data_IF_548111424249
#
_entry.id   IF_548111424249
#
_cell.length_a   1.000
_cell.length_b   1.000
_cell.length_c   1.000
_cell.angle_alpha   90.00
_cell.angle_beta   90.00
_cell.angle_gamma   90.00
#
_symmetry.space_group_name_H-M   'P 1'
#
loop_
_entity.id
_entity.type
_entity.pdbx_description
1 polymer ?
#
# COMPACT_ATOMS: atom_id res chain seq x y z
N UNK A 1 -27.43 -31.47 23.32
CA UNK A 1 -26.01 -31.69 24.20
C UNK A 1 -25.15 -32.48 23.04
N UNK A 2 -24.56 -31.80 22.61
CA UNK A 2 -23.96 -32.02 21.57
C UNK A 2 -23.01 -30.87 20.81
N UNK A 3 -22.46 -30.06 21.69
CA UNK A 3 -21.71 -29.07 20.32
C UNK A 3 -20.02 -29.32 20.44
N UNK A 4 -19.61 -30.47 21.49
CA UNK A 4 -18.32 -30.42 21.79
C UNK A 4 -17.80 -31.87 21.41
N UNK A 5 -16.81 -31.60 20.38
CA UNK A 5 -15.94 -32.17 19.21
C UNK A 5 -15.72 -33.58 20.47
N UNK A 6 -16.11 -35.02 19.87
CA UNK A 6 -16.22 -36.49 20.72
C UNK A 6 -14.59 -36.49 20.65
N UNK A 7 -13.97 -36.09 19.75
CA UNK A 7 -12.46 -36.52 19.64
C UNK A 7 -11.33 -35.60 18.87
N UNK A 8 -9.89 -35.55 19.23
CA UNK A 8 -9.46 -34.52 18.83
C UNK A 8 -8.86 -34.80 17.42
N UNK A 9 -8.84 -33.58 16.40
CA UNK A 9 -8.51 -33.57 15.14
C UNK A 9 -6.77 -34.42 14.60
N UNK A 10 -7.47 -35.15 13.94
CA UNK A 10 -5.77 -35.24 13.64
C UNK A 10 -5.31 -34.22 12.92
N UNK A 11 -3.34 -33.74 12.78
CA UNK A 11 -2.87 -32.94 11.81
C UNK A 11 -3.34 -33.03 10.63
N UNK A 12 -3.48 -33.96 9.95
CA UNK A 12 -4.10 -34.61 8.84
C UNK A 12 -5.34 -33.39 8.72
N UNK A 13 -6.20 -33.56 9.22
CA UNK A 13 -7.32 -33.08 8.95
C UNK A 13 -7.41 -31.06 9.31
N UNK A 14 -7.23 -31.38 10.22
CA UNK A 14 -6.51 -29.78 10.26
C UNK A 14 -6.03 -29.47 9.04
N UNK A 15 -4.61 -29.76 8.66
CA UNK A 15 -4.01 -29.14 7.86
C UNK A 15 -4.78 -28.88 6.31
N UNK A 16 -5.75 -30.57 6.33
CA UNK A 16 -6.76 -30.13 5.10
C UNK A 16 -7.30 -28.96 5.16
N UNK A 17 -8.19 -29.20 6.15
CA UNK A 17 -9.08 -27.34 6.22
C UNK A 17 -7.96 -26.18 5.99
N UNK A 18 -7.07 -26.31 6.66
CA UNK A 18 -6.25 -25.12 6.55
C UNK A 18 -5.54 -24.86 5.05
N UNK A 19 -5.45 -25.76 3.82
CA UNK A 19 -4.75 -25.67 2.96
C UNK A 19 -5.88 -24.67 2.16
N UNK A 20 -6.78 -24.30 2.14
CA UNK A 20 -8.08 -23.02 1.51
C UNK A 20 -7.55 -21.98 1.83
N UNK A 21 -7.00 -22.34 3.29
CA UNK A 21 -7.18 -20.26 3.75
C UNK A 21 -5.88 -19.94 3.31
N UNK A 22 -5.35 -19.80 2.56
CA UNK A 22 -4.57 -19.07 1.09
C UNK A 22 -5.14 -17.59 1.41
N UNK A 23 -4.13 -16.38 1.69
CA UNK A 23 -4.80 -15.23 1.77
C UNK A 23 -3.88 -14.60 -0.15
N UNK A 24 -4.37 -13.81 -0.70
CA UNK A 24 -4.29 -13.23 -1.78
C UNK A 24 -3.50 -11.98 -1.87
N UNK A 25 -2.85 -11.77 -3.08
CA UNK A 25 -1.94 -10.66 -2.52
C UNK A 25 -2.97 -9.82 -3.43
N UNK A 26 -2.90 -8.25 -2.88
CA UNK A 26 -3.17 -7.19 -3.94
C UNK A 26 -2.34 -6.55 -4.86
N UNK A 27 -3.27 -6.16 -5.72
CA UNK A 27 -2.75 -5.84 -7.14
C UNK A 27 -2.60 -4.09 -7.01
N UNK A 28 -1.68 -3.94 -7.23
CA UNK A 28 -0.97 -2.09 -6.81
C UNK A 28 -1.09 -1.57 -8.25
N UNK A 29 -1.16 -0.16 -8.43
CA UNK A 29 -1.38 0.73 -9.86
C UNK A 29 -0.63 1.59 -9.76
N UNK A 30 0.55 2.18 -10.05
CA UNK A 30 0.98 3.30 -10.07
C UNK A 30 0.38 4.82 -10.49
N UNK A 31 0.25 5.12 -9.65
CA UNK A 31 -0.53 6.92 -9.70
C UNK A 31 0.35 7.70 -10.88
N UNK A 32 -0.56 8.35 -11.73
CA UNK A 32 -0.33 9.07 -12.81
C UNK A 32 0.62 10.23 -12.45
N UNK A 33 -0.14 10.89 -11.42
CA UNK A 33 0.79 11.85 -11.10
C UNK A 33 2.21 12.10 -10.31
N UNK A 34 1.79 11.05 -9.12
CA UNK A 34 3.35 10.86 -8.39
C UNK A 34 4.09 9.54 -8.59
N UNK A 35 3.75 8.75 -9.14
CA UNK A 35 4.09 7.29 -9.91
C UNK A 35 4.28 6.39 -8.34
N UNK A 36 3.53 7.12 -7.13
CA UNK A 36 3.27 6.11 -5.83
C UNK A 36 2.33 4.88 -6.43
N UNK A 37 2.72 3.92 -5.26
CA UNK A 37 1.39 2.15 -5.60
C UNK A 37 0.39 3.20 -5.08
N UNK A 38 -1.04 2.41 -5.65
CA UNK A 38 -2.32 3.01 -5.26
C UNK A 38 -3.19 1.94 -5.60
N UNK A 39 -4.07 1.57 -4.57
CA UNK A 39 -4.79 0.55 -5.19
C UNK A 39 -5.99 1.00 -6.32
N UNK A 40 -6.44 0.43 -6.88
CA UNK A 40 -7.46 0.41 -7.99
C UNK A 40 -8.65 1.11 -7.32
N UNK A 41 -8.84 1.74 -8.39
CA UNK A 41 -10.67 2.85 -7.75
C UNK A 41 -10.41 3.50 -6.73
N UNK A 42 -9.00 3.56 -6.10
CA UNK A 42 -8.70 4.67 -5.00
C UNK A 42 -8.45 5.88 -5.11
N UNK A 43 -8.47 7.19 -4.45
CA UNK A 43 -7.74 8.37 -5.06
C UNK A 43 -6.29 8.06 -4.02
N UNK A 44 -5.66 8.76 -4.46
CA UNK A 44 -3.82 8.79 -4.07
C UNK A 44 -4.08 9.35 -3.03
N UNK A 45 -3.31 9.28 -1.85
CA UNK A 45 -2.95 9.27 -0.70
C UNK A 45 -2.08 10.53 -0.23
N UNK A 46 -1.30 10.40 -1.17
CA UNK A 46 -0.31 11.52 -1.40
C UNK A 46 -0.46 12.74 -1.92
N UNK A 47 -1.07 12.58 -3.15
CA UNK A 47 -1.03 13.70 -4.03
C UNK A 47 -2.65 14.04 -4.29
N UNK A 48 -3.83 13.66 -3.59
CA UNK A 48 -5.39 13.91 -3.37
C UNK A 48 -6.12 13.54 -5.09
N UNK A 49 -5.33 13.07 -6.06
CA UNK A 49 -5.96 13.04 -7.07
C UNK A 49 -6.71 12.02 -7.72
N UNK A 50 -7.78 11.83 -8.05
CA UNK A 50 -8.70 10.32 -8.49
C UNK A 50 -8.83 10.92 -10.34
N UNK A 51 -8.38 10.12 -11.13
CA UNK A 51 -8.32 9.95 -13.00
C UNK A 51 -8.26 11.68 -13.38
N UNK A 52 -7.26 11.94 -12.88
CA UNK A 52 -6.46 12.99 -13.51
C UNK A 52 -6.55 14.61 -12.08
N UNK A 53 -7.77 14.48 -11.85
CA UNK A 53 -8.63 15.55 -11.17
C UNK A 53 -8.27 15.57 -9.39
N UNK A 54 -7.77 16.71 -9.35
CA UNK A 54 -7.66 16.88 -7.70
C UNK A 54 -9.21 16.72 -6.88
N UNK A 55 -8.97 16.28 -6.00
CA UNK A 55 -10.11 15.72 -5.34
C UNK A 55 -10.10 16.51 -3.94
N UNK A 56 -8.67 16.42 -3.39
CA UNK A 56 -8.73 16.57 -2.10
C UNK A 56 -7.36 17.61 -1.93
N UNK A 57 -7.38 19.16 -1.78
CA UNK A 57 -6.11 19.45 -1.60
C UNK A 57 -5.29 19.42 -0.25
N UNK A 58 -4.41 18.36 -0.73
CA UNK A 58 -4.13 18.00 0.80
C UNK A 58 -2.94 18.95 1.35
N UNK A 59 -2.66 20.05 0.45
CA UNK A 59 -1.80 21.38 0.71
C UNK A 59 -2.61 22.56 1.59
N UNK A 60 -3.77 22.49 1.76
CA UNK A 60 -4.78 23.61 1.60
C UNK A 60 -4.78 23.89 3.01
N UNK A 61 -4.73 22.74 3.97
CA UNK A 61 -4.97 22.45 5.69
C UNK A 61 -3.47 22.84 6.50
N UNK A 62 -2.34 22.99 5.83
CA UNK A 62 -0.90 22.95 6.26
C UNK A 62 -0.93 24.05 6.42
N UNK A 63 0.22 24.14 7.64
CA UNK A 63 0.99 25.60 7.83
C UNK A 63 2.23 25.44 7.17
N UNK A 64 2.93 27.09 6.99
CA UNK A 64 4.30 27.37 6.06
C UNK A 64 4.75 26.26 6.25
N UNK A 65 5.43 26.29 7.98
CA UNK A 65 6.73 25.00 8.10
C UNK A 65 6.27 23.76 7.76
N UNK A 66 5.15 23.03 7.49
CA UNK A 66 4.81 21.46 7.31
C UNK A 66 4.89 21.20 5.62
N UNK A 67 4.33 22.51 4.83
CA UNK A 67 4.71 22.52 3.27
C UNK A 67 5.97 22.34 3.44
N UNK A 68 6.92 23.31 3.85
CA UNK A 68 8.36 23.25 3.65
C UNK A 68 9.36 21.36 3.51
N UNK A 69 8.74 21.34 4.84
CA UNK A 69 9.01 19.80 5.45
C UNK A 69 8.85 18.91 4.44
N UNK A 70 7.77 18.71 3.94
CA UNK A 70 7.25 17.77 3.12
C UNK A 70 7.47 18.15 1.30
N UNK A 71 8.27 19.18 0.84
CA UNK A 71 8.69 19.24 -0.16
C UNK A 71 9.95 18.70 -0.29
N UNK A 72 10.89 18.96 1.12
CA UNK A 72 12.14 18.46 0.92
C UNK A 72 12.07 17.26 1.00
N UNK A 73 11.31 16.26 2.05
CA UNK A 73 11.39 14.79 1.92
C UNK A 73 10.75 14.27 0.81
N UNK A 74 10.22 14.78 -0.05
CA UNK A 74 9.75 14.87 -1.44
C UNK A 74 11.12 14.41 -2.32
N UNK A 75 11.64 15.73 -2.48
CA UNK A 75 12.89 16.13 -3.46
C UNK A 75 13.79 14.86 -2.58
N UNK A 76 14.39 14.32 -1.43
CA UNK A 76 15.42 14.07 -0.83
C UNK A 76 14.57 11.96 -1.26
N UNK A 77 13.87 11.69 -1.47
CA UNK A 77 12.82 10.42 -1.70
C UNK A 77 13.05 10.26 -3.65
N UNK A 78 13.34 11.25 -3.75
CA UNK A 78 13.57 11.19 -5.25
C UNK A 78 14.94 11.03 -5.52
N UNK A 79 15.72 11.57 -4.95
CA UNK A 79 17.11 11.35 -5.04
C UNK A 79 17.65 9.79 -4.47
N UNK A 80 17.02 9.48 -3.67
CA UNK A 80 17.53 7.66 -2.70
C UNK A 80 16.77 6.77 -4.60
N UNK A 81 15.81 7.05 -4.54
CA UNK A 81 15.01 6.04 -5.75
C UNK A 81 16.09 6.06 -7.18
N UNK A 82 16.76 7.41 -7.11
CA UNK A 82 17.31 7.80 -8.56
C UNK A 82 18.75 6.56 -8.19
N UNK A 83 19.25 6.70 -6.87
CA UNK A 83 20.74 5.74 -6.53
C UNK A 83 20.31 4.49 -6.75
N UNK A 84 19.17 4.36 -5.63
CA UNK A 84 18.76 2.46 -5.72
C UNK A 84 19.04 1.91 -7.20
N UNK A 85 18.09 2.69 -8.20
CA UNK A 85 18.27 2.49 -9.74
C UNK A 85 19.63 1.91 -10.14
N UNK A 86 20.36 2.75 -10.16
CA UNK A 86 21.94 3.10 -10.71
C UNK A 86 22.40 1.86 -10.38
N UNK A 87 22.27 1.51 -8.82
CA UNK A 87 22.61 0.32 -8.35
C UNK A 87 22.45 -1.06 -8.73
N UNK A 88 21.20 -1.19 -8.89
CA UNK A 88 20.57 -2.44 -9.65
C UNK A 88 20.68 -2.26 -11.39
N UNK A 89 20.88 -1.77 -11.82
CA UNK A 89 21.07 -1.61 -13.25
C UNK A 89 22.78 -2.45 -13.67
N UNK A 90 24.06 -2.34 -12.47
CA UNK A 90 25.29 -2.96 -12.61
C UNK A 90 25.08 -4.35 -12.07
#
# INVERSE_FOLDING_TARGET
MGGTPTRHHTKARRNKGRAHFALNTIKTVPCPKCKQQILPHRMCANCGTYRGKQVINVLAKLDKKERKQREKVLKETEGDKSNIKHQEAK
#
